data_IF_638989200000
#
_entry.id   IF_638989200000
#
_cell.length_a   1.000
_cell.length_b   1.000
_cell.length_c   1.000
_cell.angle_alpha   90.00
_cell.angle_beta   90.00
_cell.angle_gamma   90.00
#
_symmetry.space_group_name_H-M   'P 1'
#
loop_
_entity.id
_entity.type
_entity.pdbx_description
1 polymer ?
#
# COMPACT_ATOMS: atom_id res chain seq x y z
N UNK A 1 12.83 -8.43 -18.08
CA UNK A 1 12.43 -6.65 -18.55
C UNK A 1 12.24 -5.70 -17.62
N UNK A 2 12.98 -4.69 -17.78
CA UNK A 2 13.32 -3.97 -16.73
C UNK A 2 11.79 -2.51 -17.04
N UNK A 3 10.82 -3.07 -16.20
CA UNK A 3 9.71 -2.66 -15.82
C UNK A 3 9.91 -0.93 -15.19
N UNK A 4 10.39 0.22 -16.14
CA UNK A 4 10.50 1.35 -15.86
C UNK A 4 9.08 2.19 -15.34
N UNK A 5 8.77 2.49 -13.88
CA UNK A 5 7.61 3.16 -13.58
C UNK A 5 7.89 4.64 -13.53
N UNK A 6 7.05 5.44 -13.47
CA UNK A 6 7.09 7.35 -13.30
C UNK A 6 6.71 7.19 -11.68
N UNK A 7 6.19 6.35 -11.37
CA UNK A 7 5.75 6.40 -9.99
C UNK A 7 5.41 4.56 -9.35
N UNK A 8 6.58 4.89 -7.91
CA UNK A 8 6.01 3.44 -7.13
C UNK A 8 5.61 3.61 -6.14
N UNK A 9 4.45 2.89 -5.57
CA UNK A 9 3.82 2.50 -4.29
C UNK A 9 4.62 1.94 -3.68
N UNK A 10 5.21 1.82 -2.62
CA UNK A 10 5.52 0.75 -1.41
C UNK A 10 5.01 0.99 -0.31
N UNK A 11 3.53 -0.20 -0.06
CA UNK A 11 2.81 0.30 0.57
C UNK A 11 3.02 -1.16 1.54
N UNK A 12 4.02 -1.91 1.60
CA UNK A 12 4.73 -2.97 2.51
C UNK A 12 5.80 -2.56 2.96
N UNK A 13 6.91 -1.80 3.11
CA UNK A 13 7.57 -1.01 3.41
C UNK A 13 8.82 -2.58 4.30
N UNK A 14 9.36 -3.85 3.74
CA UNK A 14 9.96 -4.62 3.37
C UNK A 14 11.39 -4.05 3.05
N UNK A 15 13.10 -4.36 3.42
CA UNK A 15 14.28 -4.09 2.48
C UNK A 15 13.85 -5.18 0.94
N UNK A 16 13.03 -6.04 0.74
CA UNK A 16 13.01 -6.22 -0.38
C UNK A 16 12.14 -5.36 -1.58
N UNK A 17 10.88 -5.10 -0.62
CA UNK A 17 9.98 -3.85 -1.29
C UNK A 17 10.92 -2.73 -1.65
N UNK A 18 11.63 -2.11 -1.04
CA UNK A 18 11.67 -0.68 -1.09
C UNK A 18 13.39 -1.00 -2.44
N UNK A 19 13.96 -2.41 -2.15
CA UNK A 19 14.94 -2.68 -3.18
C UNK A 19 14.51 -2.82 -4.43
N UNK A 20 13.44 -3.37 -5.01
CA UNK A 20 12.97 -3.43 -5.75
C UNK A 20 11.97 -2.19 -6.28
N UNK A 21 11.50 -1.23 -5.72
CA UNK A 21 11.07 0.07 -5.98
C UNK A 21 12.40 0.86 -6.83
N UNK A 22 13.04 1.21 -5.48
CA UNK A 22 14.57 1.75 -6.52
C UNK A 22 14.71 0.92 -7.79
N UNK A 23 14.79 -0.35 -7.65
CA UNK A 23 15.06 -0.81 -9.27
C UNK A 23 14.34 -0.52 -10.23
N UNK A 24 12.91 -0.55 -10.23
CA UNK A 24 11.64 -0.59 -11.15
C UNK A 24 11.41 1.07 -11.57
N UNK A 25 12.02 1.87 -10.68
CA UNK A 25 11.84 3.61 -10.81
C UNK A 25 12.43 3.84 -11.78
N UNK A 26 11.91 5.02 -12.63
CA UNK A 26 12.66 5.41 -13.99
C UNK A 26 13.35 6.84 -13.44
N UNK A 27 14.61 7.13 -14.06
CA UNK A 27 15.18 8.23 -13.88
C UNK A 27 14.34 9.69 -13.52
N UNK A 28 14.01 10.33 -12.68
CA UNK A 28 13.46 11.63 -12.48
C UNK A 28 11.89 11.16 -11.58
N UNK A 29 11.84 9.44 -11.43
CA UNK A 29 10.73 9.40 -11.10
C UNK A 29 10.19 9.34 -8.89
N UNK A 30 9.27 8.94 -8.91
CA UNK A 30 8.74 9.45 -7.30
C UNK A 30 8.43 7.45 -6.80
N UNK A 31 9.18 7.29 -5.47
CA UNK A 31 8.86 6.28 -4.85
C UNK A 31 7.77 6.96 -3.93
N UNK A 32 6.87 6.36 -3.30
CA UNK A 32 6.06 6.77 -2.16
C UNK A 32 5.95 5.65 -1.37
N UNK A 33 6.40 6.03 -0.35
CA UNK A 33 6.62 5.14 0.85
C UNK A 33 5.33 4.90 1.92
N UNK A 34 4.59 3.90 2.45
CA UNK A 34 3.85 4.03 2.99
C UNK A 34 3.82 3.04 3.67
N UNK A 35 4.52 2.12 3.54
CA UNK A 35 4.72 0.40 4.45
C UNK A 35 5.60 0.61 5.70
N UNK A 36 5.46 0.05 6.89
CA UNK A 36 6.13 0.48 8.03
C UNK A 36 6.45 -1.48 8.86
N UNK A 37 6.17 -2.14 7.68
CA UNK A 37 6.75 -3.97 8.38
C UNK A 37 8.27 -3.91 8.58
N UNK A 38 8.92 -3.41 7.77
CA UNK A 38 10.25 -3.60 8.83
C UNK A 38 10.94 -2.06 8.80
N UNK A 39 11.97 -1.67 10.38
CA UNK A 39 12.16 -0.06 10.13
C UNK A 39 13.54 0.47 9.80
N UNK A 40 14.21 -1.14 9.01
CA UNK A 40 15.45 -0.46 8.75
C UNK A 40 15.40 -1.56 7.54
N UNK A 41 16.97 -1.29 6.69
CA UNK A 41 16.60 -1.84 5.72
C UNK A 41 17.87 -1.67 4.67
N UNK A 42 18.62 -2.24 3.52
CA UNK A 42 19.06 -1.42 2.25
C UNK A 42 17.88 -0.57 1.63
N UNK A 43 18.56 -0.01 0.68
CA UNK A 43 18.01 1.27 0.02
C UNK A 43 19.69 2.05 -1.20
N UNK A 44 19.26 1.61 -2.48
CA UNK A 44 20.42 2.19 -3.32
C UNK A 44 20.12 3.93 -3.76
N UNK A 45 20.88 4.38 -2.53
CA UNK A 45 21.14 5.77 -2.00
C UNK A 45 21.90 6.73 -3.55
N UNK A 46 23.07 5.83 -4.06
CA UNK A 46 23.71 6.18 -5.46
C UNK A 46 22.80 6.38 -6.18
N UNK A 47 21.79 4.99 -6.60
CA UNK A 47 21.36 5.13 -8.26
C UNK A 47 20.19 6.41 -7.42
N UNK A 48 19.39 6.27 -6.62
CA UNK A 48 18.55 7.36 -6.26
C UNK A 48 19.39 8.73 -6.45
N UNK A 49 20.28 9.34 -6.03
CA UNK A 49 21.38 10.36 -6.54
C UNK A 49 21.81 10.29 -7.83
N UNK A 50 21.94 9.53 -8.65
CA UNK A 50 22.60 9.22 -9.97
C UNK A 50 21.10 9.99 -11.04
N UNK A 51 19.73 8.84 -10.75
CA UNK A 51 18.72 9.21 -11.14
C UNK A 51 17.94 10.30 -10.67
N UNK A 52 18.20 11.17 -10.56
CA UNK A 52 17.27 12.55 -9.53
C UNK A 52 15.88 11.89 -8.78
N UNK A 53 16.07 10.52 -8.09
CA UNK A 53 14.84 10.16 -7.68
C UNK A 53 14.53 10.92 -6.76
N UNK A 54 13.04 10.93 -6.49
CA UNK A 54 12.31 11.62 -5.17
C UNK A 54 11.51 10.47 -4.56
N UNK A 55 11.96 10.54 -3.55
CA UNK A 55 11.37 9.41 -2.30
C UNK A 55 10.67 10.27 -1.43
N UNK A 56 9.49 10.01 -1.08
CA UNK A 56 8.05 10.81 -0.33
C UNK A 56 7.76 9.22 0.61
N UNK A 57 8.13 9.86 1.60
CA UNK A 57 7.38 9.05 3.32
C UNK A 57 6.07 9.69 3.53
N UNK A 58 5.12 8.95 3.41
CA UNK A 58 3.89 9.07 3.71
C UNK A 58 3.40 8.16 4.93
N UNK A 59 2.50 8.68 6.14
CA UNK A 59 2.01 8.43 7.39
C UNK A 59 0.58 8.86 7.48
N UNK A 60 -0.25 7.83 7.74
CA UNK A 60 -1.47 8.31 7.94
C UNK A 60 -2.34 8.95 7.12
N UNK A 61 -3.13 10.20 7.86
CA UNK A 61 -4.07 11.17 6.73
C UNK A 61 -4.87 11.95 8.00
N UNK A 62 -4.78 13.42 6.73
CA UNK A 62 -5.65 14.65 7.18
C UNK A 62 -7.27 14.15 7.87
N UNK A 63 -7.56 14.93 8.46
CA UNK A 63 -9.41 15.53 8.81
C UNK A 63 -9.79 15.31 7.10
N UNK A 64 -8.96 16.39 6.41
CA UNK A 64 -9.39 16.30 4.80
C UNK A 64 -9.33 15.20 4.05
N UNK A 65 -8.12 14.61 3.94
CA UNK A 65 -7.74 13.51 3.45
C UNK A 65 -9.06 12.15 3.63
N UNK A 66 -9.37 12.27 5.34
CA UNK A 66 -10.23 11.41 5.66
C UNK A 66 -11.56 11.61 4.60
N UNK A 67 -12.11 12.95 4.72
CA UNK A 67 -13.77 13.43 4.16
C UNK A 67 -13.29 13.26 3.16
N UNK A 68 -12.30 14.03 2.07
CA UNK A 68 -12.54 13.78 0.18
C UNK A 68 -12.29 12.38 0.05
N UNK A 69 -11.82 11.24 1.07
CA UNK A 69 -11.73 9.70 1.00
C UNK A 69 -13.70 8.87 0.67
N UNK A 70 -13.89 9.69 2.12
CA UNK A 70 -15.69 9.65 1.87
C UNK A 70 -16.43 9.82 1.16
N UNK A 71 -16.33 11.35 0.30
CA UNK A 71 -16.53 11.52 -0.70
C UNK A 71 -16.42 10.48 -2.33
N UNK A 72 -15.20 10.07 -2.43
CA UNK A 72 -14.50 9.18 -3.25
C UNK A 72 -15.64 8.29 -2.99
N UNK A 73 -16.02 7.76 -1.88
CA UNK A 73 -15.72 6.05 -1.97
C UNK A 73 -17.48 6.11 -1.60
N UNK A 74 -18.16 6.95 -1.30
CA UNK A 74 -20.05 7.69 -1.58
C UNK A 74 -20.02 7.73 -2.72
N UNK A 75 -19.23 8.46 -3.31
CA UNK A 75 -19.40 8.65 -5.10
C UNK A 75 -19.45 7.96 -5.33
N UNK A 76 -19.01 6.55 -5.31
CA UNK A 76 -18.70 5.33 -6.08
C UNK A 76 -17.54 6.23 -7.05
N UNK A 77 -16.85 6.64 -7.58
CA UNK A 77 -15.31 7.26 -7.74
C UNK A 77 -14.48 6.53 -8.20
N UNK A 78 -14.26 5.50 -7.37
CA UNK A 78 -13.40 4.22 -7.57
C UNK A 78 -13.95 2.43 -8.00
N UNK A 79 -15.27 3.06 -8.48
CA UNK A 79 -15.93 1.87 -8.66
C UNK A 79 -17.08 0.84 -7.46
N UNK A 80 -17.09 -0.02 -7.98
CA UNK A 80 -17.76 -1.28 -7.17
C UNK A 80 -16.75 -1.66 -6.15
N UNK A 81 -16.80 -2.01 -4.51
CA UNK A 81 -16.12 -2.48 -3.60
C UNK A 81 -16.33 -3.86 -3.95
N UNK A 82 -16.83 -4.60 -4.51
CA UNK A 82 -16.46 -6.07 -4.65
C UNK A 82 -15.46 -6.85 -4.50
N UNK A 83 -14.15 -6.23 -4.16
CA UNK A 83 -13.28 -6.88 -3.67
C UNK A 83 -12.93 -6.99 -1.53
N UNK A 84 -14.57 -6.37 -1.19
CA UNK A 84 -14.98 -6.33 0.36
C UNK A 84 -15.55 -7.37 0.61
N UNK A 85 -15.10 -8.47 1.55
CA UNK A 85 -15.78 -9.74 1.97
C UNK A 85 -16.21 -9.20 3.53
N UNK A 86 -17.74 -9.13 3.46
CA UNK A 86 -18.54 -8.91 5.04
C UNK A 86 -18.62 -10.04 5.46
N UNK A 87 -18.87 -10.49 6.81
CA UNK A 87 -19.01 -11.55 7.61
C UNK A 87 -19.39 -10.83 8.52
N UNK A 88 -20.68 -11.60 9.52
CA UNK A 88 -21.04 -11.61 11.07
C UNK A 88 -20.20 -11.31 12.17
N UNK A 89 -19.71 -10.23 13.07
CA UNK A 89 -19.07 -10.23 14.14
C UNK A 89 -18.62 -11.51 15.10
N UNK A 90 -19.44 -12.71 15.11
CA UNK A 90 -19.33 -13.74 15.70
C UNK A 90 -18.15 -14.93 14.71
N UNK A 91 -17.93 -14.05 13.50
CA UNK A 91 -16.81 -15.26 12.90
C UNK A 91 -15.56 -14.54 12.51
N UNK A 92 -15.60 -13.13 13.45
CA UNK A 92 -14.05 -12.56 13.82
C UNK A 92 -12.96 -13.35 14.11
N UNK A 93 -12.64 -14.09 14.96
CA UNK A 93 -11.75 -14.96 14.81
C UNK A 93 -11.12 -15.79 14.42
N UNK A 94 -12.20 -16.65 13.45
CA UNK A 94 -12.02 -16.99 12.19
C UNK A 94 -11.23 -16.41 10.98
N UNK A 95 -11.64 -14.81 10.99
CA UNK A 95 -11.41 -14.08 10.13
C UNK A 95 -9.42 -13.61 10.11
N UNK A 96 -9.67 -13.31 11.48
CA UNK A 96 -8.18 -13.05 11.57
C UNK A 96 -6.99 -14.07 11.77
N UNK A 97 -7.87 -15.36 11.84
CA UNK A 97 -6.94 -16.80 11.45
C UNK A 97 -6.57 -16.36 10.48
N UNK A 98 -7.98 -16.26 9.22
CA UNK A 98 -7.51 -16.90 7.92
C UNK A 98 -6.56 -15.78 7.09
N UNK A 99 -6.67 -14.48 7.57
CA UNK A 99 -5.79 -13.59 7.61
C UNK A 99 -4.46 -13.82 7.32
N UNK A 100 -4.04 -14.24 9.12
CA UNK A 100 -2.47 -14.09 9.03
C UNK A 100 -2.17 -15.65 8.51
N UNK A 101 -2.95 -16.60 8.20
CA UNK A 101 -2.47 -17.71 7.71
C UNK A 101 -2.38 -17.83 5.99
N UNK A 102 -3.21 -16.42 5.48
CA UNK A 102 -3.07 -16.27 4.04
C UNK A 102 -4.08 -16.90 2.93
N UNK A 103 -5.16 -17.49 4.06
CA UNK A 103 -5.73 -18.01 3.40
C UNK A 103 -7.40 -17.31 3.42
N UNK A 104 -7.52 -16.07 3.64
CA UNK A 104 -8.44 -15.19 2.82
C UNK A 104 -8.12 -14.76 1.63
N UNK A 105 -8.95 -14.70 1.04
CA UNK A 105 -8.45 -14.48 -0.40
C UNK A 105 -9.33 -12.72 -0.76
N UNK A 106 -10.13 -12.07 0.13
CA UNK A 106 -10.58 -11.15 0.73
C UNK A 106 -8.79 -10.08 1.16
N UNK A 107 -9.07 -8.87 0.40
CA UNK A 107 -7.57 -8.00 0.53
C UNK A 107 -8.46 -7.33 1.71
N UNK A 108 -10.13 -6.74 1.84
CA UNK A 108 -10.42 -6.45 3.10
C UNK A 108 -11.53 -7.07 3.66
N UNK A 109 -11.59 -7.79 5.22
CA UNK A 109 -12.90 -8.41 5.35
C UNK A 109 -13.24 -7.14 6.69
N UNK A 110 -15.08 -7.03 6.48
CA UNK A 110 -15.89 -5.89 7.39
C UNK A 110 -16.47 -6.90 8.45
N UNK A 111 -16.51 -6.47 9.61
CA UNK A 111 -17.57 -7.51 10.52
C UNK A 111 -18.79 -6.30 10.50
N UNK A 112 -19.80 -7.37 10.27
CA UNK A 112 -21.43 -6.64 10.58
C UNK A 112 -21.42 -6.99 11.93
N UNK A 113 -22.20 -6.25 12.32
CA UNK A 113 -22.54 -6.31 13.97
C UNK A 113 -24.50 -6.70 13.62
#
# INVERSE_FOLDING_TARGET
>A
MENYFDIVFDTVGLETTRLQAIKSIKPGGIIIHIGLTQPSGSFDFRKATLQEITFIGTYCYTNKDFTNTLDILTGKKIGDLGWIEYRKLKDGPSAFKQIHEGTCSAPKVILLI
#
